data_IF_905453165824
#
_entry.id   IF_905453165824
#
_cell.length_a   1.000
_cell.length_b   1.000
_cell.length_c   1.000
_cell.angle_alpha   90.00
_cell.angle_beta   90.00
_cell.angle_gamma   90.00
#
_symmetry.space_group_name_H-M   'P 1'
#
loop_
_entity.id
_entity.type
_entity.pdbx_description
1 polymer ?
#
# COMPACT_ATOMS: atom_id res chain seq x y z
N UNK A 1 -12.21 30.64 -59.45
CA UNK A 1 -11.51 29.84 -59.71
C UNK A 1 -10.59 29.00 -58.48
N UNK A 2 -11.19 27.18 -58.61
CA UNK A 2 -10.20 26.49 -58.61
C UNK A 2 -8.58 26.50 -58.12
N UNK A 3 -8.10 25.65 -56.79
CA UNK A 3 -8.84 24.36 -57.18
C UNK A 3 -7.79 23.53 -56.14
N UNK A 4 -9.23 22.37 -55.70
CA UNK A 4 -8.98 21.68 -55.02
C UNK A 4 -7.54 20.76 -55.29
N UNK A 5 -7.18 19.80 -54.62
CA UNK A 5 -6.27 18.63 -54.45
C UNK A 5 -6.69 17.66 -53.79
N UNK A 6 -7.45 16.68 -53.62
CA UNK A 6 -7.48 15.32 -53.09
C UNK A 6 -6.06 14.61 -53.33
N UNK A 7 -5.70 14.12 -52.07
CA UNK A 7 -4.78 12.69 -52.11
C UNK A 7 -5.07 11.99 -51.01
N UNK A 8 -6.04 10.58 -51.62
CA UNK A 8 -6.02 9.23 -50.67
C UNK A 8 -5.11 8.66 -50.32
N UNK A 9 -5.17 8.24 -49.04
CA UNK A 9 -4.77 6.73 -48.32
C UNK A 9 -3.92 6.08 -49.26
N UNK A 10 -2.85 5.71 -48.50
CA UNK A 10 -2.10 4.38 -48.34
C UNK A 10 -1.57 4.03 -46.75
N UNK A 11 -2.83 2.68 -46.25
CA UNK A 11 -2.34 2.09 -44.95
C UNK A 11 -1.52 1.07 -44.89
N UNK A 12 -1.19 0.89 -44.03
CA UNK A 12 0.05 -0.36 -43.94
C UNK A 12 -0.73 -0.52 -41.93
N UNK A 13 -1.30 -1.96 -41.98
CA UNK A 13 -1.23 -2.37 -40.59
C UNK A 13 -0.12 -3.27 -40.17
N UNK A 14 0.49 -2.65 -39.15
CA UNK A 14 0.82 -3.50 -38.33
C UNK A 14 0.61 -4.29 -36.87
N UNK A 15 1.03 -5.50 -37.65
CA UNK A 15 0.03 -6.50 -36.67
C UNK A 15 1.00 -6.70 -35.43
N UNK A 16 1.42 -6.53 -33.91
CA UNK A 16 2.23 -6.96 -33.53
C UNK A 16 1.31 -7.79 -32.79
N UNK A 17 1.51 -9.14 -32.77
CA UNK A 17 1.11 -10.42 -32.35
C UNK A 17 2.15 -10.69 -30.82
N UNK A 18 1.41 -10.80 -29.73
CA UNK A 18 2.00 -10.93 -28.62
C UNK A 18 1.61 -12.38 -28.09
N UNK A 19 2.89 -13.36 -28.30
CA UNK A 19 3.20 -14.10 -27.46
C UNK A 19 1.98 -15.01 -26.73
N UNK A 20 1.58 -16.13 -26.83
CA UNK A 20 0.50 -16.78 -25.65
C UNK A 20 1.38 -17.79 -24.89
N UNK A 21 1.85 -17.75 -23.73
CA UNK A 21 2.51 -18.90 -22.96
C UNK A 21 1.42 -20.02 -23.17
N UNK A 22 2.53 -20.99 -23.44
CA UNK A 22 1.92 -22.32 -23.46
C UNK A 22 1.84 -23.04 -21.87
N UNK A 23 0.99 -23.34 -21.46
CA UNK A 23 0.61 -24.71 -20.51
C UNK A 23 0.74 -26.17 -20.71
N UNK A 24 1.69 -26.42 -20.41
CA UNK A 24 2.29 -28.11 -19.73
C UNK A 24 1.13 -28.80 -19.88
N UNK A 25 0.67 -29.61 -20.42
CA UNK A 25 -0.51 -30.97 -20.18
C UNK A 25 0.92 -31.97 -19.26
N UNK A 26 -0.07 -32.02 -18.29
CA UNK A 26 0.10 -32.95 -17.30
C UNK A 26 -0.40 -34.19 -17.46
N UNK A 27 0.68 -35.87 -17.75
CA UNK A 27 0.20 -36.65 -18.10
C UNK A 27 -0.22 -37.79 -16.62
N UNK A 28 -1.32 -37.98 -17.50
CA UNK A 28 -1.76 -39.35 -15.82
C UNK A 28 -0.85 -40.59 -16.76
N UNK A 29 -0.31 -40.90 -15.74
CA UNK A 29 -0.15 -42.55 -16.22
C UNK A 29 0.05 -43.14 -14.90
N UNK A 30 -1.03 -44.55 -14.83
CA UNK A 30 -0.72 -45.42 -13.72
C UNK A 30 0.12 -46.35 -14.01
N UNK A 31 0.96 -46.94 -12.78
CA UNK A 31 0.62 -48.19 -11.88
C UNK A 31 1.54 -48.72 -11.19
N UNK A 32 1.00 -49.74 -10.51
CA UNK A 32 1.77 -49.87 -8.93
C UNK A 32 3.36 -50.25 -8.05
N UNK A 33 3.92 -50.05 -7.36
CA UNK A 33 3.49 -51.04 -6.42
C UNK A 33 4.51 -51.07 -5.13
N UNK A 34 4.16 -51.87 -4.05
CA UNK A 34 5.00 -51.76 -2.57
C UNK A 34 4.65 -50.82 -1.55
N UNK A 35 3.49 -51.04 -0.82
CA UNK A 35 3.86 -51.03 0.44
C UNK A 35 5.41 -51.93 1.16
N UNK A 36 5.70 -50.96 2.21
CA UNK A 36 6.23 -51.89 3.34
C UNK A 36 5.29 -51.67 4.64
N UNK A 37 4.90 -52.50 4.95
CA UNK A 37 3.79 -52.48 6.43
C UNK A 37 4.76 -51.71 7.49
N UNK A 38 4.88 -50.91 8.30
CA UNK A 38 5.26 -50.81 9.79
C UNK A 38 4.21 -50.46 10.33
N UNK A 39 3.32 -50.89 11.60
CA UNK A 39 2.57 -51.03 12.23
C UNK A 39 2.95 -50.20 13.51
N UNK A 40 2.31 -48.64 13.83
CA UNK A 40 2.10 -48.23 14.61
C UNK A 40 0.83 -47.62 14.70
N UNK A 41 -0.20 -47.26 15.82
CA UNK A 41 -1.18 -46.97 15.89
C UNK A 41 -1.77 -45.51 15.30
N UNK A 42 -3.19 -46.14 14.59
CA UNK A 42 -3.25 -44.80 13.26
C UNK A 42 -3.38 -43.61 14.27
N UNK A 43 -3.04 -43.56 15.14
CA UNK A 43 -3.98 -42.02 16.12
C UNK A 43 -2.74 -41.19 15.97
N UNK A 44 -1.54 -41.77 16.46
CA UNK A 44 -0.72 -40.95 16.28
C UNK A 44 -0.05 -40.32 15.02
N UNK A 45 0.01 -41.08 13.58
CA UNK A 45 -0.03 -40.93 12.50
C UNK A 45 -0.56 -39.61 11.85
N UNK A 46 -2.12 -39.73 12.41
CA UNK A 46 -2.72 -38.17 11.40
C UNK A 46 -2.61 -37.08 12.49
N UNK A 47 -2.41 -37.35 13.66
CA UNK A 47 -1.75 -36.01 14.38
C UNK A 47 -0.53 -35.66 14.61
N UNK A 48 0.42 -36.25 13.44
CA UNK A 48 1.82 -36.32 12.87
C UNK A 48 1.71 -35.05 11.90
N UNK A 49 1.06 -36.03 11.07
CA UNK A 49 0.44 -35.40 9.60
C UNK A 49 -0.22 -33.94 9.70
N UNK A 50 -0.69 -34.12 11.07
CA UNK A 50 -2.21 -32.82 10.65
C UNK A 50 -0.82 -31.76 11.38
N UNK A 51 -0.05 -32.04 12.55
CA UNK A 51 0.97 -30.82 12.56
C UNK A 51 2.12 -30.50 11.75
N UNK A 52 2.32 -31.28 10.90
CA UNK A 52 3.22 -31.07 9.99
C UNK A 52 2.31 -30.19 8.66
N UNK A 53 1.52 -30.05 8.71
CA UNK A 53 0.19 -29.67 7.56
C UNK A 53 0.57 -28.38 8.13
N UNK A 54 0.42 -28.12 9.67
CA UNK A 54 0.46 -26.61 10.45
C UNK A 54 1.53 -25.70 10.06
N UNK A 55 2.60 -26.99 10.98
CA UNK A 55 3.65 -26.48 10.21
C UNK A 55 3.92 -25.35 9.12
N UNK A 56 3.98 -26.60 7.72
CA UNK A 56 3.59 -25.91 6.48
C UNK A 56 3.58 -25.05 6.15
N UNK A 57 2.45 -24.68 6.43
CA UNK A 57 1.29 -23.54 6.75
C UNK A 57 1.95 -22.38 7.24
N UNK A 58 2.35 -22.31 8.19
CA UNK A 58 2.54 -21.30 8.75
C UNK A 58 4.02 -20.82 8.26
N UNK A 59 4.79 -21.80 7.51
CA UNK A 59 6.34 -21.20 7.61
C UNK A 59 5.99 -20.74 6.01
N UNK A 60 4.87 -21.20 4.94
CA UNK A 60 4.59 -20.70 3.83
C UNK A 60 4.41 -19.04 3.78
N UNK A 61 3.15 -19.31 4.98
CA UNK A 61 2.79 -18.03 5.49
C UNK A 61 3.71 -16.91 6.01
N UNK A 62 4.84 -17.30 6.39
CA UNK A 62 5.89 -16.15 6.92
C UNK A 62 6.96 -15.87 5.51
N UNK A 63 7.07 -17.04 4.71
CA UNK A 63 7.63 -16.45 3.24
C UNK A 63 7.54 -16.12 2.48
N UNK A 64 5.98 -15.88 2.60
CA UNK A 64 4.99 -15.01 1.34
C UNK A 64 5.35 -13.90 2.14
N UNK A 65 5.41 -13.23 3.74
CA UNK A 65 5.34 -12.47 4.30
C UNK A 65 6.82 -11.31 4.49
N UNK A 66 7.81 -12.32 4.45
CA UNK A 66 9.40 -11.71 4.39
C UNK A 66 10.14 -11.24 3.61
N UNK A 67 8.79 -12.47 1.99
CA UNK A 67 8.97 -12.38 0.31
C UNK A 67 8.65 -10.40 0.07
N UNK A 68 6.95 -10.26 0.69
CA UNK A 68 6.94 -8.89 0.64
C UNK A 68 7.63 -7.59 1.17
N UNK A 69 7.87 -7.89 2.39
CA UNK A 69 8.91 -6.89 3.66
C UNK A 69 10.59 -6.32 2.72
N UNK A 70 11.00 -7.55 2.57
CA UNK A 70 12.79 -7.55 1.97
C UNK A 70 12.94 -7.31 0.37
N UNK A 71 11.94 -6.72 -0.17
CA UNK A 71 12.29 -6.36 -1.78
C UNK A 71 12.75 -4.94 -1.80
N UNK A 72 13.69 -5.03 -1.34
CA UNK A 72 14.49 -3.84 -1.01
C UNK A 72 14.31 -3.44 -3.27
N UNK A 73 13.86 -2.54 -3.31
CA UNK A 73 13.70 -1.98 -4.70
C UNK A 73 14.37 -1.23 -4.60
N UNK A 74 15.82 -1.46 -5.51
CA UNK A 74 16.75 -0.93 -5.20
C UNK A 74 16.42 0.19 -6.80
N UNK A 75 16.07 1.19 -6.69
CA UNK A 75 15.85 2.04 -8.30
C UNK A 75 17.27 2.71 -8.20
N UNK A 76 17.63 2.94 -9.77
CA UNK A 76 18.51 3.70 -10.69
C UNK A 76 18.35 4.80 -10.34
N UNK A 77 19.00 5.79 -10.29
CA UNK A 77 19.06 7.32 -10.14
C UNK A 77 18.69 7.92 -11.33
N UNK A 78 18.04 8.49 -11.73
CA UNK A 78 17.62 9.30 -13.09
C UNK A 78 18.38 10.21 -13.21
N UNK A 79 17.86 10.79 -14.89
CA UNK A 79 18.13 11.92 -15.11
C UNK A 79 17.08 12.61 -14.98
N UNK A 80 17.36 13.66 -14.15
CA UNK A 80 16.43 14.75 -13.66
C UNK A 80 16.28 15.73 -15.00
N UNK A 81 17.03 16.27 -15.80
CA UNK A 81 17.10 17.18 -17.14
C UNK A 81 15.79 17.26 -17.61
N UNK A 82 15.23 15.90 -18.18
CA UNK A 82 14.16 15.72 -18.82
C UNK A 82 12.91 16.36 -18.22
N UNK A 83 13.21 15.66 -16.57
CA UNK A 83 12.28 15.89 -16.09
C UNK A 83 11.56 17.59 -15.93
N UNK A 84 12.80 18.30 -15.63
CA UNK A 84 12.90 19.62 -15.33
C UNK A 84 12.51 20.21 -16.68
N UNK A 85 12.46 19.69 -17.97
CA UNK A 85 12.53 20.51 -18.83
C UNK A 85 11.14 20.24 -19.09
N UNK A 86 9.90 19.54 -18.31
CA UNK A 86 8.92 18.91 -19.10
C UNK A 86 8.04 18.42 -17.41
N UNK A 87 7.45 19.44 -16.63
CA UNK A 87 7.08 19.02 -15.08
C UNK A 87 6.10 18.19 -15.14
N UNK A 88 5.28 18.17 -16.20
CA UNK A 88 4.20 16.78 -15.99
C UNK A 88 4.48 15.45 -15.81
N UNK A 89 5.62 15.30 -16.66
CA UNK A 89 6.07 13.76 -16.39
C UNK A 89 6.67 13.66 -14.82
N UNK A 90 6.70 14.41 -13.92
CA UNK A 90 7.04 14.03 -12.29
C UNK A 90 6.07 13.46 -11.52
N UNK A 91 4.75 13.93 -12.22
CA UNK A 91 3.69 13.04 -11.68
C UNK A 91 3.82 11.37 -11.96
N UNK A 92 4.28 10.54 -13.05
CA UNK A 92 4.06 9.57 -13.51
C UNK A 92 5.74 8.50 -12.77
N UNK A 93 6.43 9.45 -11.88
CA UNK A 93 7.55 9.09 -11.31
C UNK A 93 7.24 8.29 -9.70
N UNK A 94 8.28 7.52 -10.04
CA UNK A 94 8.31 6.52 -8.49
C UNK A 94 8.80 7.90 -7.03
N UNK A 95 8.20 7.56 -5.82
CA UNK A 95 8.59 8.30 -4.98
C UNK A 95 9.64 8.59 -4.93
N UNK A 96 10.80 7.96 -4.78
CA UNK A 96 12.31 7.31 -4.95
C UNK A 96 12.82 8.69 -6.45
N UNK A 97 12.43 8.49 -7.11
CA UNK A 97 12.95 9.53 -8.37
C UNK A 97 12.00 10.95 -7.85
N UNK A 98 10.91 10.97 -7.46
CA UNK A 98 10.19 12.38 -7.29
C UNK A 98 11.06 12.94 -6.28
N UNK A 99 11.69 12.49 -5.45
CA UNK A 99 12.90 12.30 -4.28
C UNK A 99 13.73 13.11 -4.54
N UNK A 100 14.40 12.40 -5.39
CA UNK A 100 15.51 12.71 -6.12
C UNK A 100 15.73 14.41 -6.87
N UNK A 101 14.59 14.40 -7.77
CA UNK A 101 14.07 15.55 -8.35
C UNK A 101 13.87 16.77 -7.39
N UNK A 102 13.26 16.42 -6.08
CA UNK A 102 12.85 17.55 -5.12
C UNK A 102 14.15 17.98 -4.84
N UNK A 103 15.04 17.24 -4.32
CA UNK A 103 16.36 17.47 -3.55
C UNK A 103 17.66 18.21 -4.58
N UNK A 104 17.16 17.96 -5.96
CA UNK A 104 18.38 18.42 -6.68
C UNK A 104 17.76 20.10 -6.96
N UNK A 105 16.16 20.01 -7.22
CA UNK A 105 15.59 21.12 -6.97
C UNK A 105 15.70 21.90 -5.89
N UNK A 106 15.88 21.54 -4.68
CA UNK A 106 15.89 22.04 -3.29
C UNK A 106 17.86 22.79 -3.21
N UNK A 107 18.63 21.66 -3.68
CA UNK A 107 19.81 21.96 -3.40
C UNK A 107 20.29 24.03 -4.88
N UNK A 108 19.52 23.62 -5.63
CA UNK A 108 19.13 24.59 -6.65
C UNK A 108 18.55 25.86 -6.18
N UNK A 109 17.60 25.80 -5.53
CA UNK A 109 16.64 27.02 -5.36
C UNK A 109 17.60 27.79 -4.43
N UNK A 110 18.36 27.11 -3.20
CA UNK A 110 19.57 27.69 -2.31
C UNK A 110 20.25 28.62 -2.82
N UNK A 111 20.60 28.59 -4.34
CA UNK A 111 21.18 29.43 -4.27
C UNK A 111 20.37 30.77 -5.05
N UNK A 112 21.63 31.79 -5.82
CA UNK A 112 20.63 33.01 -6.54
C UNK A 112 19.69 33.27 -7.94
N UNK A 113 18.89 33.37 -6.89
CA UNK A 113 17.61 32.97 -8.39
C UNK A 113 17.54 33.48 -9.76
N UNK A 114 18.77 34.22 -10.15
CA UNK A 114 19.40 35.19 -11.53
C UNK A 114 20.11 33.71 -11.90
N UNK A 115 20.43 32.70 -11.58
CA UNK A 115 21.15 31.91 -11.93
C UNK A 115 20.73 30.26 -12.17
N UNK A 116 19.44 30.90 -11.30
CA UNK A 116 18.54 29.31 -12.08
C UNK A 116 17.71 29.56 -13.66
N UNK A 117 17.79 28.67 -14.45
CA UNK A 117 17.28 28.77 -15.93
C UNK A 117 16.00 28.09 -15.74
N UNK A 118 15.48 28.96 -16.69
CA UNK A 118 13.92 28.91 -16.77
C UNK A 118 13.03 27.78 -16.64
N UNK A 119 13.82 26.63 -17.11
CA UNK A 119 13.31 25.29 -16.45
C UNK A 119 12.99 24.57 -15.40
N UNK A 120 14.14 24.93 -14.78
CA UNK A 120 14.07 24.72 -12.80
C UNK A 120 13.11 25.72 -12.21
N UNK A 121 13.26 27.20 -12.65
CA UNK A 121 12.03 27.70 -12.25
C UNK A 121 10.34 27.21 -12.17
N UNK A 122 10.57 26.80 -13.67
CA UNK A 122 8.99 26.43 -13.99
C UNK A 122 8.65 24.87 -12.82
N UNK A 123 9.62 24.27 -12.97
CA UNK A 123 9.63 23.07 -12.39
C UNK A 123 9.38 23.14 -10.86
N UNK A 124 9.64 24.50 -9.99
CA UNK A 124 9.90 24.74 -8.86
C UNK A 124 8.09 25.64 -8.73
N UNK A 125 7.74 25.60 -9.64
CA UNK A 125 6.80 26.80 -9.57
C UNK A 125 5.69 25.06 -9.36
N UNK A 126 5.41 24.70 -10.94
CA UNK A 126 4.94 22.77 -10.59
C UNK A 126 5.09 22.50 -9.79
N UNK A 127 6.29 22.16 -8.61
CA UNK A 127 6.33 21.58 -7.86
C UNK A 127 5.70 22.16 -6.30
N UNK A 128 5.70 23.17 -6.10
CA UNK A 128 4.71 23.86 -5.13
C UNK A 128 3.15 24.33 -5.70
N UNK A 129 2.95 24.45 -7.05
CA UNK A 129 1.17 24.87 -7.29
C UNK A 129 0.78 23.85 -8.46
N UNK A 130 1.47 23.19 -9.07
CA UNK A 130 0.96 22.20 -10.13
C UNK A 130 -0.06 21.14 -9.70
N UNK A 131 -0.47 20.88 -10.64
CA UNK A 131 -1.88 20.56 -10.43
C UNK A 131 -1.88 18.56 -10.02
N UNK A 132 -1.56 18.43 -8.92
CA UNK A 132 -1.18 16.98 -8.88
C UNK A 132 -1.41 16.90 -7.28
N UNK A 133 -1.40 15.87 -6.49
CA UNK A 133 -1.49 15.08 -5.10
C UNK A 133 -3.05 16.93 -4.71
N UNK A 134 -2.90 16.84 -3.70
CA UNK A 134 -4.20 17.90 -2.97
C UNK A 134 -4.52 18.74 -4.20
N UNK A 135 -4.18 19.05 -5.26
CA UNK A 135 -4.51 20.01 -6.18
C UNK A 135 -4.87 19.23 -7.72
N UNK A 136 -5.06 18.05 -7.73
CA UNK A 136 -5.37 16.78 -9.08
C UNK A 136 -6.50 17.28 -9.58
N UNK A 137 -7.61 17.59 -8.82
CA UNK A 137 -8.98 17.94 -9.26
C UNK A 137 -9.10 18.89 -10.26
N UNK A 138 -8.23 20.37 -9.78
CA UNK A 138 -8.38 21.66 -10.06
C UNK A 138 -7.93 22.03 -11.71
N UNK A 139 -8.86 22.73 -12.43
CA UNK A 139 -7.98 22.99 -13.68
C UNK A 139 -6.88 23.17 -14.02
N UNK A 140 -6.54 22.84 -15.11
CA UNK A 140 -4.66 22.87 -15.43
C UNK A 140 -4.78 24.10 -16.34
N UNK A 141 -4.19 25.30 -15.26
CA UNK A 141 -3.94 26.29 -15.84
C UNK A 141 -2.31 26.33 -16.04
N UNK A 142 -1.45 25.66 -15.99
CA UNK A 142 -0.06 25.76 -16.35
C UNK A 142 0.24 26.30 -17.71
N UNK A 143 -0.63 26.40 -18.88
CA UNK A 143 -0.60 26.45 -20.11
C UNK A 143 -1.48 28.11 -20.58
N UNK A 144 -2.26 28.13 -19.92
CA UNK A 144 -3.20 29.15 -19.59
C UNK A 144 -3.22 30.46 -18.62
N UNK A 145 -3.90 31.23 -19.44
CA UNK A 145 -4.30 32.68 -18.66
C UNK A 145 -5.69 32.54 -18.10
N UNK A 146 -5.65 31.56 -17.12
CA UNK A 146 -7.33 31.26 -16.70
C UNK A 146 -6.65 31.60 -14.76
N UNK A 147 -7.53 32.42 -14.07
CA UNK A 147 -7.46 32.26 -12.43
C UNK A 147 -7.56 31.00 -12.24
N UNK A 148 -6.54 30.81 -11.08
CA UNK A 148 -6.33 29.52 -10.74
C UNK A 148 -8.07 29.31 -9.64
N UNK A 149 -8.49 28.50 -9.21
CA UNK A 149 -9.47 28.11 -8.70
C UNK A 149 -9.70 28.24 -7.34
N UNK A 150 -8.52 27.18 -6.78
CA UNK A 150 -8.28 27.52 -5.35
C UNK A 150 -7.84 28.65 -4.48
N UNK A 151 -7.45 29.66 -5.44
CA UNK A 151 -7.12 31.33 -5.01
C UNK A 151 -8.07 32.13 -5.80
N UNK A 152 -8.84 33.74 -4.36
CA UNK A 152 -9.86 34.04 -4.92
C UNK A 152 -9.57 35.38 -5.54
N UNK A 153 -8.65 35.24 -6.58
CA UNK A 153 -8.37 35.62 -7.48
C UNK A 153 -9.20 36.24 -9.03
N UNK A 154 -9.86 36.92 -8.74
CA UNK A 154 -11.04 37.72 -10.14
C UNK A 154 -10.37 37.96 -11.03
N UNK A 155 -9.50 38.83 -10.69
CA UNK A 155 -8.87 40.23 -11.56
C UNK A 155 -7.19 39.77 -11.35
N UNK A 156 -6.50 40.04 -12.59
CA UNK A 156 -5.50 39.92 -12.47
C UNK A 156 -4.80 41.38 -11.44
N UNK A 157 -3.96 41.10 -10.43
CA UNK A 157 -3.38 42.15 -9.79
C UNK A 157 -1.99 42.65 -10.55
N UNK A 158 -2.64 43.89 -10.89
CA UNK A 158 -1.70 44.38 -11.47
C UNK A 158 -0.59 45.09 -10.67
N UNK A 159 0.39 44.46 -10.54
CA UNK A 159 1.40 44.79 -9.56
C UNK A 159 2.22 45.90 -9.72
N UNK A 160 1.74 46.94 -8.83
CA UNK A 160 2.61 48.26 -8.73
C UNK A 160 3.64 48.04 -8.23
N UNK A 161 4.98 48.39 -9.00
CA UNK A 161 6.21 48.22 -8.27
C UNK A 161 6.82 48.95 -6.64
N UNK A 162 5.99 49.90 -6.80
CA UNK A 162 5.93 50.90 -5.78
C UNK A 162 4.61 50.68 -4.62
N UNK A 163 4.81 50.40 -3.46
CA UNK A 163 3.89 50.39 -2.26
C UNK A 163 3.14 52.17 -2.00
N UNK A 164 2.26 52.44 -2.27
CA UNK A 164 1.94 53.42 -2.24
C UNK A 164 1.90 53.75 0.08
N UNK A 165 2.36 54.72 0.14
CA UNK A 165 2.27 54.96 1.72
C UNK A 165 0.21 54.99 2.37
N UNK A 166 -0.47 54.83 1.52
CA UNK A 166 -1.49 54.98 2.10
C UNK A 166 -2.75 53.31 1.69
N UNK A 167 -1.53 52.42 0.86
CA UNK A 167 -2.30 51.04 0.74
C UNK A 167 -2.19 49.92 1.64
N UNK A 168 -3.47 49.74 2.54
CA UNK A 168 -3.72 48.80 3.20
C UNK A 168 -4.01 47.45 2.72
N UNK A 169 -3.08 46.55 3.30
CA UNK A 169 -2.55 45.15 3.08
C UNK A 169 -3.96 44.53 3.39
N UNK A 170 -4.85 43.90 2.96
CA UNK A 170 -6.30 43.24 3.46
C UNK A 170 -5.69 41.66 3.26
N UNK A 171 -6.04 40.68 4.18
CA UNK A 171 -6.01 38.76 4.32
C UNK A 171 -7.23 38.72 3.56
N UNK A 172 -6.62 37.88 2.26
CA UNK A 172 -7.33 37.09 1.07
C UNK A 172 -8.45 36.35 2.19
N UNK A 173 -9.58 36.29 1.47
CA UNK A 173 -10.60 35.75 2.38
C UNK A 173 -10.38 34.44 1.70
N UNK A 174 -10.99 33.38 2.99
CA UNK A 174 -10.83 32.33 3.10
C UNK A 174 -11.56 31.35 1.63
N UNK A 175 -10.95 30.44 1.19
CA UNK A 175 -11.80 29.88 -0.06
C UNK A 175 -12.22 28.19 0.67
N UNK A 176 -13.03 27.70 0.30
CA UNK A 176 -13.36 26.72 0.99
C UNK A 176 -12.62 25.57 -0.29
N UNK A 177 -11.75 24.94 -0.38
CA UNK A 177 -10.82 24.10 -1.17
C UNK A 177 -11.95 22.68 -1.71
N UNK A 178 -12.76 22.48 -0.87
CA UNK A 178 -13.40 21.00 -1.23
C UNK A 178 -14.78 21.41 -1.88
N UNK A 179 -14.92 22.72 -2.28
CA UNK A 179 -16.46 22.70 -2.57
C UNK A 179 -15.94 23.42 -3.77
N UNK A 180 -14.78 24.22 -4.42
CA UNK A 180 -14.45 24.97 -5.29
C UNK A 180 -14.77 24.48 -6.87
N UNK A 181 -14.73 23.16 -6.73
CA UNK A 181 -14.81 22.70 -8.52
C UNK A 181 -15.91 21.88 -8.54
N UNK A 182 -16.65 21.50 -9.48
CA UNK A 182 -17.64 20.69 -9.71
C UNK A 182 -17.04 18.96 -9.77
N UNK A 183 -16.04 18.71 -9.79
CA UNK A 183 -15.51 18.21 -9.62
C UNK A 183 -14.97 17.36 -8.06
N UNK A 184 -14.49 18.42 -7.65
CA UNK A 184 -14.35 17.80 -6.13
C UNK A 184 -15.69 18.13 -5.50
N UNK A 185 -16.80 18.79 -5.61
CA UNK A 185 -18.04 18.68 -5.10
C UNK A 185 -18.24 17.08 -5.25
N UNK A 186 -18.38 16.47 -6.32
CA UNK A 186 -18.62 15.20 -6.96
C UNK A 186 -17.66 14.29 -5.83
N UNK A 187 -16.30 14.20 -5.73
CA UNK A 187 -15.52 13.94 -5.24
C UNK A 187 -15.89 13.71 -3.32
N UNK A 188 -15.95 14.90 -2.80
CA UNK A 188 -16.41 15.09 -1.80
C UNK A 188 -18.14 14.29 -1.19
N UNK A 189 -19.06 14.59 -1.72
CA UNK A 189 -20.01 13.93 -1.94
C UNK A 189 -19.81 12.15 -2.50
N UNK A 190 -18.97 11.80 -3.23
CA UNK A 190 -18.39 10.10 -2.95
C UNK A 190 -18.21 10.03 -1.93
N UNK A 191 -17.02 10.89 -1.46
CA UNK A 191 -16.62 10.17 -0.09
C UNK A 191 -17.60 10.53 1.31
N UNK A 192 -17.98 11.64 1.38
CA UNK A 192 -19.25 11.41 2.62
C UNK A 192 -20.22 10.62 2.80
N UNK A 193 -20.77 10.45 1.37
CA UNK A 193 -22.22 9.64 1.18
C UNK A 193 -22.61 8.24 1.27
N UNK A 194 -21.09 7.97 0.37
CA UNK A 194 -20.84 6.32 0.41
C UNK A 194 -19.82 5.90 1.12
N UNK A 195 -20.18 4.65 2.21
CA UNK A 195 -19.17 3.90 2.77
C UNK A 195 -18.32 3.27 1.66
N UNK A 196 -16.90 3.43 2.31
CA UNK A 196 -15.98 2.53 1.25
C UNK A 196 -16.80 0.84 1.30
N UNK A 197 -16.26 0.38 0.00
CA UNK A 197 -16.54 -1.00 -0.03
C UNK A 197 -16.66 -2.12 1.08
N UNK A 198 -14.88 -1.53 1.64
CA UNK A 198 -14.75 -2.35 2.73
C UNK A 198 -15.16 -2.13 4.05
N UNK A 199 -15.56 -0.97 4.24
CA UNK A 199 -16.25 -1.02 5.29
C UNK A 199 -17.61 -1.40 5.61
N UNK A 200 -18.11 -1.51 3.61
CA UNK A 200 -19.44 -2.58 3.47
C UNK A 200 -19.23 -3.61 3.68
N UNK A 201 -18.68 -4.64 3.64
CA UNK A 201 -18.17 -5.47 3.73
C UNK A 201 -17.90 -6.13 5.62
N UNK A 202 -16.98 -5.27 5.76
CA UNK A 202 -17.34 -5.53 7.58
C UNK A 202 -18.77 -5.22 8.12
N UNK A 203 -19.79 -4.48 7.56
CA UNK A 203 -20.86 -4.83 8.21
C UNK A 203 -21.16 -5.05 7.67
N UNK A 204 -21.45 -6.03 6.43
CA UNK A 204 -22.06 -6.93 5.85
C UNK A 204 -21.73 -8.26 6.63
N UNK A 205 -20.57 -8.49 7.17
CA UNK A 205 -20.16 -9.99 8.08
C UNK A 205 -20.47 -9.25 9.60
N UNK A 206 -20.44 -8.84 9.95
CA UNK A 206 -20.79 -8.41 11.46
C UNK A 206 -22.30 -8.70 11.72
N UNK A 207 -23.26 -7.94 9.94
CA UNK A 207 -24.47 -8.80 10.16
C UNK A 207 -24.93 -9.85 10.34
N UNK A 208 -23.92 -10.52 9.38
CA UNK A 208 -24.15 -11.84 9.13
C UNK A 208 -24.26 -12.97 10.25
N UNK A 209 -22.84 -12.55 10.96
CA UNK A 209 -22.50 -13.83 12.61
C UNK A 209 -23.56 -12.87 13.19
N UNK A 210 -24.09 -11.71 13.44
CA UNK A 210 -25.43 -11.69 14.13
C UNK A 210 -26.56 -12.29 13.69
N UNK A 211 -27.21 -12.68 12.36
CA UNK A 211 -27.75 -13.43 12.15
C UNK A 211 -27.80 -15.16 12.30
N UNK A 212 -26.17 -15.53 12.69
CA UNK A 212 -26.27 -16.74 12.47
C UNK A 212 -26.02 -16.69 14.17
N UNK A 213 -25.31 -16.19 14.98
CA UNK A 213 -26.26 -16.52 16.37
C UNK A 213 -27.24 -16.26 16.45
N UNK A 214 -28.32 -15.14 16.07
CA UNK A 214 -29.66 -15.37 16.41
C UNK A 214 -29.80 -16.54 15.80
N UNK A 215 -29.50 -17.33 14.83
CA UNK A 215 -30.06 -18.50 14.10
C UNK A 215 -29.93 -19.85 15.27
N UNK A 216 -28.82 -19.81 15.46
CA UNK A 216 -28.22 -20.67 16.62
C UNK A 216 -28.33 -20.95 18.14
N UNK A 217 -29.09 -19.25 18.56
CA UNK A 217 -29.80 -19.24 19.65
C UNK A 217 -31.15 -19.58 19.55
N UNK A 218 -31.93 -19.45 18.57
CA UNK A 218 -33.38 -20.18 18.20
C UNK A 218 -33.36 -21.70 18.17
N UNK A 219 -32.00 -22.62 17.70
CA UNK A 219 -31.91 -23.57 17.46
C UNK A 219 -31.97 -24.22 18.74
N UNK A 220 -30.93 -23.89 19.87
CA UNK A 220 -30.66 -23.83 21.08
C UNK A 220 -31.56 -24.30 21.56
N UNK A 221 -32.93 -23.38 21.62
CA UNK A 221 -34.04 -23.51 22.06
C UNK A 221 -35.35 -24.31 21.87
N UNK A 222 -34.99 -24.44 20.56
CA UNK A 222 -36.01 -25.74 19.80
C UNK A 222 -35.66 -27.04 20.30
N UNK A 223 -34.14 -27.35 20.51
CA UNK A 223 -33.26 -28.52 20.70
C UNK A 223 -33.51 -28.90 22.55
N UNK A 224 -33.93 -27.65 23.28
CA UNK A 224 -33.91 -28.28 24.41
C UNK A 224 -32.88 -27.93 25.32
N UNK A 225 -31.62 -27.74 24.35
CA UNK A 225 -30.52 -27.55 25.22
C UNK A 225 -29.81 -26.22 25.60
N UNK A 226 -30.51 -25.57 26.30
CA UNK A 226 -29.99 -24.21 27.01
C UNK A 226 -29.15 -24.90 28.48
N UNK A 227 -27.59 -24.49 27.70
CA UNK A 227 -26.84 -24.73 28.36
C UNK A 227 -27.08 -24.07 29.81
N UNK A 228 -26.95 -24.95 30.96
CA UNK A 228 -27.51 -24.24 32.37
C UNK A 228 -26.13 -23.93 32.50
N UNK A 229 -26.40 -22.60 32.68
CA UNK A 229 -25.37 -21.84 33.26
C UNK A 229 -24.52 -22.17 33.96
N UNK A 230 -25.24 -23.00 35.08
CA UNK A 230 -24.45 -23.61 36.29
C UNK A 230 -22.95 -24.94 36.11
N UNK A 231 -23.43 -25.08 34.71
CA UNK A 231 -21.70 -25.54 34.18
C UNK A 231 -20.45 -25.03 34.06
N UNK A 232 -20.77 -24.03 34.02
CA UNK A 232 -20.20 -22.72 33.37
C UNK A 232 -19.30 -22.64 34.81
N UNK A 233 -19.76 -22.55 35.74
CA UNK A 233 -19.10 -22.51 37.49
C UNK A 233 -18.35 -23.81 37.51
N UNK A 234 -18.97 -24.50 36.96
CA UNK A 234 -17.70 -26.30 37.05
C UNK A 234 -16.47 -26.47 36.09
N UNK A 235 -16.72 -25.54 34.97
CA UNK A 235 -15.19 -25.28 34.48
C UNK A 235 -14.07 -25.76 35.25
N UNK A 236 -13.54 -26.92 35.21
CA UNK A 236 -12.60 -27.57 36.63
C UNK A 236 -11.65 -26.55 36.21
N UNK A 237 -11.08 -26.36 37.15
CA UNK A 237 -10.03 -25.27 37.57
C UNK A 237 -8.83 -25.74 36.68
N UNK A 238 -8.60 -27.10 36.67
CA UNK A 238 -7.46 -27.83 36.03
C UNK A 238 -7.47 -27.21 34.63
N UNK A 239 -8.33 -26.68 33.72
CA UNK A 239 -7.96 -26.17 32.19
C UNK A 239 -7.18 -25.07 32.06
N UNK A 240 -7.89 -23.94 33.00
CA UNK A 240 -7.16 -23.06 33.60
C UNK A 240 -5.86 -23.00 33.91
N UNK A 241 -5.70 -23.75 34.71
CA UNK A 241 -4.39 -24.12 34.95
C UNK A 241 -3.33 -25.21 34.31
N UNK A 242 -4.24 -25.63 33.77
CA UNK A 242 -3.30 -26.70 32.61
C UNK A 242 -2.59 -24.99 31.28
N UNK A 243 -3.15 -23.99 31.22
CA UNK A 243 -3.40 -23.00 30.42
C UNK A 243 -1.98 -22.50 30.84
N UNK A 244 -2.18 -22.19 32.20
CA UNK A 244 -1.15 -21.08 33.06
C UNK A 244 0.44 -22.15 32.99
N UNK A 245 0.67 -22.96 33.86
CA UNK A 245 1.33 -23.90 33.93
C UNK A 245 1.98 -23.97 32.00
N UNK A 246 1.30 -23.86 31.20
CA UNK A 246 2.10 -24.39 29.98
C UNK A 246 2.71 -23.17 29.12
N UNK A 247 1.93 -21.89 29.85
CA UNK A 247 2.58 -20.15 29.63
C UNK A 247 4.05 -20.23 30.38
N UNK A 248 3.77 -20.63 31.67
CA UNK A 248 5.43 -21.01 32.21
C UNK A 248 6.11 -21.60 32.16
N UNK A 249 6.22 -22.98 31.79
CA UNK A 249 7.07 -23.68 30.80
C UNK A 249 7.79 -23.37 29.65
N UNK A 250 6.88 -22.33 28.93
CA UNK A 250 7.23 -21.74 28.16
C UNK A 250 8.37 -20.61 28.09
N UNK A 251 8.05 -19.60 28.66
CA UNK A 251 8.74 -18.81 29.33
C UNK A 251 10.20 -19.16 30.08
N UNK A 252 10.17 -20.32 30.60
CA UNK A 252 11.10 -20.92 31.13
C UNK A 252 12.19 -21.67 29.78
N UNK A 253 11.46 -22.05 28.87
CA UNK A 253 11.66 -22.84 27.78
C UNK A 253 12.67 -21.29 27.15
N UNK A 254 12.04 -19.96 26.85
CA UNK A 254 12.74 -19.29 26.50
C UNK A 254 14.06 -18.81 27.04
N UNK A 255 13.69 -18.54 28.57
CA UNK A 255 14.79 -17.90 29.47
C UNK A 255 16.28 -19.03 28.95
N UNK A 256 15.94 -20.01 29.71
CA UNK A 256 17.00 -21.26 29.01
C UNK A 256 17.91 -20.95 27.55
N UNK A 257 16.88 -20.73 26.44
CA UNK A 257 17.42 -20.85 25.08
C UNK A 257 18.35 -19.33 24.90
N UNK A 258 17.83 -18.43 25.64
CA UNK A 258 18.51 -16.81 26.10
C UNK A 258 19.95 -16.88 26.48
N UNK A 259 19.99 -17.70 27.56
CA UNK A 259 20.71 -17.85 28.40
C UNK A 259 21.73 -18.63 27.50
N UNK A 260 21.39 -19.70 26.63
CA UNK A 260 22.67 -20.26 26.36
C UNK A 260 23.09 -19.71 24.96
N UNK A 261 22.24 -18.69 24.22
CA UNK A 261 22.79 -18.05 23.28
C UNK A 261 23.75 -17.21 23.79
N UNK A 262 23.72 -17.01 25.00
CA UNK A 262 24.76 -15.50 26.00
C UNK A 262 25.60 -16.34 26.20
N UNK A 263 25.71 -17.37 26.41
CA UNK A 263 27.22 -18.32 26.87
C UNK A 263 27.85 -18.72 25.16
N UNK A 264 27.14 -19.18 24.09
CA UNK A 264 27.63 -18.87 22.71
C UNK A 264 28.24 -17.75 22.13
N UNK A 265 27.70 -16.37 22.81
CA UNK A 265 28.68 -15.21 22.19
C UNK A 265 29.52 -15.24 22.64
N UNK A 266 29.69 -15.29 24.18
CA UNK A 266 30.78 -14.91 25.15
C UNK A 266 32.51 -16.09 24.74
N UNK A 267 32.20 -17.13 24.19
CA UNK A 267 32.60 -17.97 23.59
C UNK A 267 33.65 -17.77 22.42
N UNK A 268 33.11 -16.67 21.93
CA UNK A 268 33.79 -16.05 20.57
C UNK A 268 34.95 -15.28 20.80
N UNK A 269 36.05 -15.98 20.66
CA UNK A 269 37.35 -15.48 21.11
C UNK A 269 37.83 -14.40 20.19
N UNK A 270 38.64 -13.22 20.33
CA UNK A 270 38.84 -11.82 19.76
C UNK A 270 39.64 -12.16 18.41
N UNK A 271 41.12 -13.42 18.54
CA UNK A 271 41.80 -13.20 17.49
C UNK A 271 41.38 -14.06 16.30
N UNK A 272 40.21 -14.09 15.86
CA UNK A 272 39.89 -14.31 14.06
C UNK A 272 39.98 -13.02 13.66
N UNK A 273 39.86 -11.76 14.11
CA UNK A 273 40.20 -10.36 13.43
C UNK A 273 41.68 -9.80 12.93
N UNK A 274 42.84 -10.79 13.17
CA UNK A 274 43.83 -10.32 12.65
C UNK A 274 44.48 -11.61 11.35
N UNK A 275 43.89 -12.63 11.14
CA UNK A 275 44.06 -13.46 10.11
C UNK A 275 43.49 -13.11 8.82
N UNK A 276 44.47 -11.88 8.29
CA UNK A 276 44.20 -11.25 6.86
C UNK A 276 45.60 -10.92 6.05
#
# INVERSE_FOLDING_TARGET
MLRLRNLTLQGTRLYSTIPKPEIPKTQQEANPTSTPTSTKPLSQREQITNRQRIELAQNGIKDIFEGFLTSEESYDPIDTKPIMANPPLYINLSEFQRQQVREELDKRSRQNWNKLTSDMKKMSYFHSYGNYGPREDLSNNWNKLIAPEDLPFKIPSISKIAKLPSEKIHKLDEVDLEQVSPKRIENWNKMTRRLDPFTKSIVYIAALVSLYALYNDKMMEKEGKIPDYEELENIPESSLVLIDLKREQELADLKTKQEQSEVKNQNKKWYYLWLK
#
